data_IF_246543813290
#
_entry.id   IF_246543813290
#
_cell.length_a   1.000
_cell.length_b   1.000
_cell.length_c   1.000
_cell.angle_alpha   90.00
_cell.angle_beta   90.00
_cell.angle_gamma   90.00
#
_symmetry.space_group_name_H-M   'P 1'
#
loop_
_entity.id
_entity.type
_entity.pdbx_description
1 polymer ?
#
# COMPACT_ATOMS: atom_id res chain seq x y z
N UNK A 1 -47.79 58.21 -64.00
CA UNK A 1 -47.53 56.80 -63.92
C UNK A 1 -46.00 56.82 -63.43
N UNK A 2 -46.36 56.18 -61.93
CA UNK A 2 -45.54 55.87 -60.91
C UNK A 2 -45.92 54.16 -60.75
N UNK A 3 -44.24 54.10 -60.93
CA UNK A 3 -44.12 52.18 -61.41
C UNK A 3 -43.63 51.79 -59.38
N UNK A 4 -44.22 51.12 -58.78
CA UNK A 4 -43.88 51.05 -57.41
C UNK A 4 -43.14 49.69 -57.68
N UNK A 5 -41.82 49.72 -57.43
CA UNK A 5 -40.99 48.53 -57.38
C UNK A 5 -41.02 47.93 -55.86
N UNK A 6 -41.59 46.67 -55.90
CA UNK A 6 -41.48 45.49 -54.44
C UNK A 6 -40.26 45.08 -54.22
N UNK A 7 -39.89 45.45 -53.08
CA UNK A 7 -38.20 45.15 -52.44
C UNK A 7 -39.32 43.59 -51.68
N UNK A 8 -38.50 42.66 -52.31
CA UNK A 8 -38.99 41.25 -52.02
C UNK A 8 -37.63 41.02 -50.53
N UNK A 9 -37.45 41.20 -49.20
CA UNK A 9 -36.87 40.70 -48.02
C UNK A 9 -36.84 39.60 -47.74
N UNK A 10 -35.27 38.90 -48.38
CA UNK A 10 -35.17 37.19 -48.07
C UNK A 10 -34.68 37.25 -46.75
N UNK A 11 -35.32 36.79 -45.36
CA UNK A 11 -34.85 36.64 -44.27
C UNK A 11 -33.95 35.19 -44.65
N UNK A 12 -32.70 35.19 -44.72
CA UNK A 12 -32.03 33.87 -44.39
C UNK A 12 -32.23 33.78 -43.15
N UNK A 13 -32.73 32.92 -42.25
CA UNK A 13 -32.56 32.01 -41.35
C UNK A 13 -31.15 31.15 -41.21
N UNK A 14 -30.24 31.04 -40.51
CA UNK A 14 -29.27 30.67 -40.15
C UNK A 14 -29.37 30.11 -39.06
N UNK A 15 -29.73 28.19 -39.49
CA UNK A 15 -29.71 27.68 -38.49
C UNK A 15 -28.38 27.42 -37.79
N UNK A 16 -28.10 27.80 -36.52
CA UNK A 16 -26.67 27.82 -35.64
C UNK A 16 -26.99 26.10 -35.42
N UNK A 17 -26.27 25.21 -35.86
CA UNK A 17 -26.15 23.79 -35.67
C UNK A 17 -25.10 24.26 -34.73
N UNK A 18 -24.99 23.37 -33.64
CA UNK A 18 -24.52 23.64 -32.03
C UNK A 18 -24.01 21.97 -32.23
N UNK A 19 -23.12 21.82 -32.84
CA UNK A 19 -22.29 20.62 -32.97
C UNK A 19 -21.67 20.45 -30.82
N UNK A 20 -22.87 19.46 -30.78
CA UNK A 20 -22.05 18.99 -29.05
C UNK A 20 -21.00 18.22 -29.54
N UNK A 21 -19.51 18.97 -29.18
CA UNK A 21 -18.33 18.18 -29.28
C UNK A 21 -18.41 17.59 -28.06
N UNK A 22 -19.51 16.90 -27.61
CA UNK A 22 -19.31 15.77 -26.45
C UNK A 22 -17.72 15.17 -27.07
N UNK A 23 -16.67 15.64 -26.30
CA UNK A 23 -15.38 15.22 -26.53
C UNK A 23 -15.69 13.83 -26.05
N UNK A 24 -15.72 12.69 -27.06
CA UNK A 24 -15.02 11.16 -27.04
C UNK A 24 -13.54 11.35 -26.01
N UNK A 25 -13.55 11.29 -24.64
CA UNK A 25 -13.30 10.69 -22.88
C UNK A 25 -12.78 9.54 -24.06
N UNK A 26 -11.39 9.29 -25.12
CA UNK A 26 -11.51 7.67 -25.47
C UNK A 26 -10.74 7.43 -24.16
N UNK A 27 -11.52 6.62 -22.87
CA UNK A 27 -11.77 5.97 -21.80
C UNK A 27 -10.33 4.87 -22.45
N UNK A 28 -8.97 5.55 -22.36
CA UNK A 28 -7.89 4.74 -22.95
C UNK A 28 -7.39 3.63 -21.85
N UNK A 29 -8.35 2.07 -21.71
CA UNK A 29 -8.17 1.06 -21.47
C UNK A 29 -7.15 1.06 -21.15
N UNK A 30 -6.46 0.29 -19.64
CA UNK A 30 -5.23 0.10 -19.24
C UNK A 30 -4.48 -1.36 -20.68
N UNK A 31 -3.82 -1.18 -21.41
CA UNK A 31 -3.36 -1.87 -22.55
C UNK A 31 -2.02 -3.01 -21.89
N UNK A 32 -2.24 -3.93 -21.32
CA UNK A 32 -0.80 -4.81 -20.68
C UNK A 32 -0.38 -5.52 -22.31
N UNK A 33 0.97 -5.36 -21.44
CA UNK A 33 2.16 -5.54 -22.32
C UNK A 33 2.41 -7.02 -21.76
N UNK A 34 2.43 -8.25 -22.05
CA UNK A 34 2.97 -9.50 -21.77
C UNK A 34 4.66 -10.36 -21.76
N UNK A 35 5.11 -10.44 -21.26
CA UNK A 35 6.27 -10.54 -20.82
C UNK A 35 6.90 -12.00 -20.33
N UNK A 36 8.19 -12.83 -20.45
CA UNK A 36 8.28 -13.38 -19.59
C UNK A 36 8.73 -13.73 -18.41
N UNK A 37 7.72 -14.75 -17.38
CA UNK A 37 7.69 -14.60 -15.80
C UNK A 37 9.40 -14.74 -15.28
N UNK A 38 9.55 -13.92 -14.50
CA UNK A 38 10.45 -13.99 -13.97
C UNK A 38 10.91 -14.93 -12.85
N UNK A 39 9.73 -15.59 -12.86
CA UNK A 39 10.14 -17.12 -11.94
C UNK A 39 9.43 -18.04 -12.61
N UNK A 40 10.21 -19.43 -12.43
CA UNK A 40 9.65 -20.33 -12.98
C UNK A 40 8.20 -21.00 -12.26
N UNK A 41 7.34 -20.91 -13.56
CA UNK A 41 5.76 -21.00 -13.36
C UNK A 41 5.45 -22.37 -13.41
N UNK A 42 6.19 -23.46 -13.77
CA UNK A 42 6.39 -25.22 -14.61
C UNK A 42 4.93 -24.92 -15.20
N UNK A 43 4.30 -26.24 -14.73
CA UNK A 43 2.50 -25.83 -15.55
C UNK A 43 1.54 -25.11 -14.99
N UNK A 44 1.79 -24.48 -14.28
CA UNK A 44 0.70 -22.92 -14.12
C UNK A 44 0.33 -22.25 -15.31
N UNK A 45 -0.26 -22.09 -15.82
CA UNK A 45 -0.93 -21.19 -16.81
C UNK A 45 -1.24 -19.95 -16.00
N UNK A 46 -0.55 -18.96 -16.23
CA UNK A 46 -0.44 -18.01 -15.83
C UNK A 46 0.18 -16.38 -16.91
N UNK A 47 -0.62 -15.31 -16.98
CA UNK A 47 0.38 -14.39 -17.57
C UNK A 47 0.69 -13.40 -16.51
N UNK A 48 2.50 -12.78 -17.55
CA UNK A 48 3.13 -11.95 -16.61
C UNK A 48 3.16 -10.04 -17.50
N UNK A 49 3.29 -9.70 -16.18
CA UNK A 49 2.99 -7.78 -17.19
C UNK A 49 4.02 -6.98 -16.49
N UNK A 50 5.11 -6.69 -16.74
CA UNK A 50 6.07 -5.83 -16.03
C UNK A 50 6.02 -4.00 -16.24
N UNK A 51 6.44 -3.20 -15.61
CA UNK A 51 6.33 -1.85 -15.68
C UNK A 51 5.49 -1.36 -15.72
N UNK A 52 4.30 -1.54 -15.49
CA UNK A 52 2.60 -0.90 -15.58
C UNK A 52 3.19 -0.09 -14.69
N UNK A 53 2.98 1.07 -15.72
CA UNK A 53 2.69 2.80 -15.09
C UNK A 53 1.80 3.07 -14.26
N UNK A 54 1.70 3.25 -12.96
CA UNK A 54 0.62 4.02 -12.48
C UNK A 54 0.39 5.77 -11.69
N UNK A 55 1.55 6.27 -11.95
CA UNK A 55 1.57 7.82 -11.72
C UNK A 55 2.99 7.86 -12.54
N UNK A 56 3.04 9.23 -12.31
CA UNK A 56 3.88 10.49 -12.75
C UNK A 56 5.34 10.23 -12.74
N UNK A 57 5.83 9.39 -11.52
CA UNK A 57 7.02 9.44 -10.82
C UNK A 57 7.87 7.81 -11.48
N UNK A 58 9.01 7.90 -11.56
CA UNK A 58 9.65 6.91 -12.51
C UNK A 58 9.58 5.67 -11.43
N UNK A 59 9.48 5.84 -10.05
CA UNK A 59 9.10 4.40 -9.56
C UNK A 59 7.34 4.32 -9.40
N UNK A 60 6.64 5.05 -9.78
CA UNK A 60 5.32 4.20 -10.23
C UNK A 60 4.82 3.69 -10.86
N UNK A 61 5.10 2.42 -10.83
CA UNK A 61 5.37 1.03 -11.47
C UNK A 61 5.25 -0.05 -10.86
N UNK A 62 4.42 -0.79 -11.22
CA UNK A 62 4.27 -2.29 -10.42
C UNK A 62 4.16 -3.43 -11.87
N UNK A 63 4.26 -4.56 -10.60
CA UNK A 63 4.61 -5.94 -12.10
C UNK A 63 3.26 -6.81 -11.64
N UNK A 64 2.81 -7.61 -12.35
CA UNK A 64 1.44 -8.56 -11.82
C UNK A 64 1.43 -10.10 -12.86
N UNK A 65 1.12 -10.72 -11.72
CA UNK A 65 1.12 -12.16 -12.29
C UNK A 65 -0.22 -12.84 -12.34
N UNK A 66 -0.92 -12.64 -13.72
CA UNK A 66 -2.53 -12.60 -13.77
C UNK A 66 -2.58 -14.47 -14.24
N UNK A 67 -3.53 -14.91 -13.20
CA UNK A 67 -3.94 -16.63 -13.23
C UNK A 67 -5.14 -17.00 -15.03
N UNK A 68 -4.68 -17.79 -15.50
CA UNK A 68 -5.73 -18.71 -16.57
C UNK A 68 -7.20 -18.54 -15.83
N UNK A 69 -8.02 -17.52 -16.32
CA UNK A 69 -9.36 -17.53 -15.81
C UNK A 69 -10.06 -16.92 -16.61
N UNK A 70 -11.59 -17.26 -16.75
CA UNK A 70 -12.59 -16.56 -17.65
C UNK A 70 -13.28 -15.68 -16.72
N UNK A 71 -13.14 -15.34 -15.26
CA UNK A 71 -13.89 -14.85 -14.09
C UNK A 71 -12.69 -13.94 -13.64
N UNK A 72 -13.13 -13.01 -13.39
CA UNK A 72 -12.29 -11.87 -12.15
C UNK A 72 -11.78 -12.65 -11.09
N UNK A 73 -10.13 -12.67 -10.71
CA UNK A 73 -9.73 -13.24 -9.38
C UNK A 73 -9.64 -12.39 -8.43
N UNK A 74 -9.50 -12.67 -7.35
CA UNK A 74 -8.99 -11.96 -6.56
C UNK A 74 -7.57 -11.71 -6.31
N UNK A 75 -6.96 -10.65 -5.79
CA UNK A 75 -5.31 -10.22 -6.28
C UNK A 75 -5.09 -9.73 -4.35
N UNK A 76 -3.90 -10.46 -4.44
CA UNK A 76 -2.38 -10.25 -3.63
C UNK A 76 -1.71 -8.59 -3.91
N UNK A 77 -1.93 -8.01 -3.07
CA UNK A 77 -0.57 -6.95 -3.56
C UNK A 77 0.67 -6.73 -2.50
N UNK A 78 1.65 -7.18 -3.09
CA UNK A 78 3.12 -6.96 -2.20
C UNK A 78 3.65 -5.43 -2.22
N UNK A 79 3.77 -4.77 -1.19
CA UNK A 79 4.51 -3.97 -0.97
C UNK A 79 6.48 -4.60 -0.16
N UNK A 80 6.89 -3.72 -1.00
CA UNK A 80 8.53 -4.28 -0.07
C UNK A 80 8.80 -3.41 0.93
N UNK A 81 9.97 -3.74 1.43
CA UNK A 81 10.08 -3.05 2.52
C UNK A 81 11.56 -2.18 2.08
N UNK A 82 12.37 -2.40 3.15
CA UNK A 82 14.12 -1.54 3.01
C UNK A 82 13.56 -0.21 3.60
N UNK A 83 12.30 0.09 4.82
CA UNK A 83 12.87 1.27 5.75
C UNK A 83 12.37 2.83 4.53
N UNK A 84 11.79 2.66 3.69
CA UNK A 84 11.73 3.73 3.09
C UNK A 84 12.49 4.06 1.91
N UNK A 85 14.00 3.57 2.09
CA UNK A 85 15.24 4.39 1.47
C UNK A 85 15.73 3.68 0.78
N UNK A 86 15.42 1.87 0.47
CA UNK A 86 16.01 0.79 -0.60
C UNK A 86 14.43 0.18 -0.73
N UNK A 87 14.77 -0.87 -1.57
CA UNK A 87 14.25 -2.01 -1.93
C UNK A 87 13.30 -1.58 -3.58
N UNK A 88 12.90 -2.78 -3.91
CA UNK A 88 12.06 -2.47 -5.36
C UNK A 88 11.17 -3.68 -5.37
N UNK A 89 9.98 -3.48 -6.00
CA UNK A 89 9.36 -4.43 -6.51
C UNK A 89 9.77 -6.26 -7.24
N UNK A 90 10.82 -6.18 -7.92
CA UNK A 90 11.60 -7.62 -8.37
C UNK A 90 12.15 -8.23 -6.45
N UNK A 91 12.17 -7.53 -5.57
CA UNK A 91 12.58 -8.86 -4.32
C UNK A 91 11.55 -9.87 -4.20
N UNK A 92 10.28 -9.77 -4.58
CA UNK A 92 9.64 -11.05 -4.88
C UNK A 92 9.99 -12.39 -5.95
N UNK A 93 11.04 -12.14 -6.89
CA UNK A 93 11.53 -13.04 -7.36
C UNK A 93 12.28 -13.87 -7.20
N UNK A 94 13.12 -13.59 -6.38
CA UNK A 94 13.66 -15.03 -5.35
C UNK A 94 13.17 -15.41 -4.23
N UNK A 95 13.65 -16.24 -3.93
CA UNK A 95 13.51 -16.51 -2.21
C UNK A 95 14.49 -15.70 -1.30
N UNK A 96 14.05 -14.94 0.33
CA UNK A 96 14.91 -14.43 0.71
C UNK A 96 16.17 -15.27 1.06
N UNK A 97 16.95 -14.66 1.27
CA UNK A 97 18.44 -15.30 1.39
C UNK A 97 18.40 -15.76 2.65
N UNK A 98 18.08 -15.73 3.30
CA UNK A 98 16.94 -16.49 5.01
C UNK A 98 16.48 -17.35 5.07
N UNK A 99 16.34 -18.28 3.92
CA UNK A 99 14.93 -18.31 3.98
C UNK A 99 13.55 -18.40 4.71
N UNK A 100 13.13 -17.12 5.23
CA UNK A 100 12.30 -16.23 5.86
C UNK A 100 10.86 -16.68 5.21
N UNK A 101 11.38 -16.24 3.81
CA UNK A 101 10.18 -16.26 3.06
C UNK A 101 10.45 -16.61 0.78
N UNK A 102 9.73 -17.85 0.75
CA UNK A 102 10.04 -18.15 -0.43
C UNK A 102 8.97 -17.36 -1.18
N UNK A 103 9.10 -16.11 -1.90
CA UNK A 103 8.04 -15.29 -2.52
C UNK A 103 7.44 -16.38 -4.11
N UNK A 104 8.74 -16.76 -4.39
CA UNK A 104 8.37 -17.89 -5.57
C UNK A 104 7.27 -18.97 -5.62
N UNK A 105 7.34 -19.38 -4.69
CA UNK A 105 6.28 -20.63 -4.10
C UNK A 105 5.17 -20.39 -3.39
N UNK A 106 5.39 -18.93 -2.63
CA UNK A 106 4.11 -18.29 -2.60
C UNK A 106 3.08 -17.76 -3.33
N UNK A 107 3.88 -16.98 -3.92
CA UNK A 107 3.50 -16.67 -5.91
C UNK A 107 2.48 -18.03 -6.45
N UNK A 108 3.59 -19.55 -6.91
CA UNK A 108 3.03 -19.98 -7.64
C UNK A 108 1.56 -20.76 -6.74
N UNK A 109 1.65 -20.48 -5.52
CA UNK A 109 0.56 -21.25 -4.42
C UNK A 109 -0.57 -20.50 -4.87
N UNK A 110 -0.67 -19.29 -5.03
CA UNK A 110 -1.79 -18.19 -5.13
C UNK A 110 -1.92 -18.37 -6.32
N UNK A 111 -1.22 -18.27 -7.62
CA UNK A 111 -1.99 -18.45 -8.91
C UNK A 111 -2.21 -19.84 -9.52
N UNK A 112 -2.03 -21.07 -8.53
CA UNK A 112 -2.56 -22.46 -9.17
C UNK A 112 -4.52 -22.19 -7.88
N UNK A 113 -4.69 -21.48 -7.07
CA UNK A 113 -5.63 -21.01 -6.33
C UNK A 113 -6.43 -20.11 -7.06
N UNK A 114 -5.59 -19.80 -8.05
CA UNK A 114 -6.40 -18.60 -8.99
C UNK A 114 -6.55 -17.51 -8.50
N UNK A 115 -5.43 -16.95 -7.76
CA UNK A 115 -4.85 -15.90 -7.02
C UNK A 115 -4.19 -14.82 -7.40
N UNK A 116 -4.63 -14.06 -8.26
CA UNK A 116 -3.59 -12.89 -9.32
C UNK A 116 -2.51 -12.15 -8.36
N UNK A 117 -1.39 -11.86 -8.40
CA UNK A 117 -0.47 -11.48 -7.63
C UNK A 117 0.29 -9.87 -8.44
N UNK A 118 0.11 -9.21 -7.48
CA UNK A 118 1.03 -7.90 -7.59
C UNK A 118 2.26 -7.04 -6.88
N UNK A 119 3.21 -6.67 -7.27
CA UNK A 119 4.61 -6.25 -6.35
C UNK A 119 4.43 -4.48 -6.85
N UNK A 120 4.37 -4.03 -5.75
CA UNK A 120 4.93 -2.34 -6.59
C UNK A 120 5.56 -1.79 -6.17
N UNK A 121 6.40 -0.54 -6.81
CA UNK A 121 6.94 0.13 -6.39
C UNK A 121 6.92 1.45 -6.10
N UNK A 122 7.22 2.24 -4.78
CA UNK A 122 6.98 3.56 -4.20
C UNK A 122 8.45 4.54 -4.43
N UNK A 123 8.16 6.28 -4.66
CA UNK A 123 9.16 6.69 -4.48
C UNK A 123 9.71 6.41 -2.86
N UNK A 124 10.91 6.46 -2.95
CA UNK A 124 11.76 6.39 -1.50
C UNK A 124 11.96 7.54 -1.17
N UNK A 125 12.36 7.89 0.54
CA UNK A 125 13.18 8.99 1.25
C UNK A 125 14.45 9.12 0.41
N UNK A 126 14.45 11.05 0.36
CA UNK A 126 15.68 11.04 0.19
C UNK A 126 16.77 11.22 1.72
N UNK A 127 18.21 10.61 1.90
CA UNK A 127 18.15 10.37 3.29
C UNK A 127 19.12 11.38 4.43
N UNK A 128 19.20 12.67 3.71
CA UNK A 128 19.55 13.80 4.30
C UNK A 128 18.25 14.49 4.29
N UNK A 129 17.61 15.10 3.47
CA UNK A 129 16.60 16.15 3.28
C UNK A 129 15.68 16.32 1.87
N UNK A 130 14.37 15.01 2.94
CA UNK A 130 13.15 14.98 2.32
C UNK A 130 12.06 15.88 2.98
N UNK A 131 11.60 16.66 2.19
CA UNK A 131 10.48 17.62 3.00
C UNK A 131 9.07 16.84 2.95
N UNK A 132 8.68 16.11 1.71
CA UNK A 132 7.89 15.54 2.01
C UNK A 132 7.70 14.49 2.82
N UNK A 133 8.57 13.83 3.45
CA UNK A 133 8.73 13.09 4.16
C UNK A 133 7.73 11.38 4.12
N UNK A 134 7.27 10.52 4.90
CA UNK A 134 7.32 9.32 4.06
C UNK A 134 5.75 9.35 4.21
N UNK A 135 4.83 10.62 3.93
CA UNK A 135 3.91 10.81 2.94
C UNK A 135 3.83 10.31 1.49
N UNK A 136 4.88 10.92 0.83
CA UNK A 136 4.90 10.37 -0.10
C UNK A 136 4.87 9.24 -0.44
N UNK A 137 5.86 8.14 0.21
CA UNK A 137 5.67 6.84 -0.32
C UNK A 137 4.53 6.03 0.05
N UNK A 138 3.81 6.80 1.12
CA UNK A 138 2.25 6.15 1.52
C UNK A 138 1.19 6.52 0.59
N UNK A 139 1.33 7.61 -0.32
CA UNK A 139 0.43 8.21 -0.96
C UNK A 139 0.49 7.92 -2.53
N UNK A 140 1.77 7.46 -2.79
CA UNK A 140 2.49 6.50 -3.80
C UNK A 140 1.28 4.93 -3.90
N UNK A 141 1.88 4.41 -2.90
CA UNK A 141 1.16 3.00 -2.15
C UNK A 141 -0.36 3.13 -2.62
N UNK A 142 -0.75 4.11 -1.91
CA UNK A 142 -2.17 4.41 -2.04
C UNK A 142 -2.82 4.41 -3.76
N UNK A 143 -2.01 5.69 -4.50
CA UNK A 143 -2.27 5.89 -5.86
C UNK A 143 -2.28 4.38 -6.55
N UNK A 144 -1.59 3.17 -6.03
CA UNK A 144 -1.24 2.17 -6.99
C UNK A 144 -2.50 0.91 -6.61
N UNK A 145 -2.62 1.29 -5.20
CA UNK A 145 -4.05 0.36 -4.89
C UNK A 145 -5.51 0.87 -5.94
N UNK A 146 -5.34 2.50 -5.94
CA UNK A 146 -6.80 3.02 -6.66
C UNK A 146 -6.54 2.58 -8.19
N UNK A 147 -5.04 2.79 -8.79
CA UNK A 147 -4.94 2.66 -10.07
C UNK A 147 -5.27 0.70 -10.24
N UNK A 148 -5.02 -0.22 -9.69
CA UNK A 148 -5.39 -1.47 -9.94
C UNK A 148 -6.53 -0.96 -9.75
N UNK A 149 -7.60 -0.89 -8.89
CA UNK A 149 -8.85 -0.84 -9.11
C UNK A 149 -9.45 -0.06 -10.36
N UNK A 150 -9.18 1.11 -10.71
CA UNK A 150 -9.37 1.72 -11.87
C UNK A 150 -9.87 1.04 -12.67
N UNK A 151 -8.84 -0.32 -12.99
CA UNK A 151 -8.24 -0.72 -14.37
C UNK A 151 -8.73 -2.63 -13.93
N UNK A 152 -9.50 -2.64 -13.00
CA UNK A 152 -9.65 -4.15 -12.50
C UNK A 152 -10.35 -5.21 -13.47
N UNK A 153 -11.04 -4.52 -14.15
CA UNK A 153 -11.87 -5.02 -15.82
C UNK A 153 -10.61 -5.39 -16.77
N UNK A 154 -9.68 -4.47 -16.98
CA UNK A 154 -8.67 -4.74 -17.71
C UNK A 154 -7.31 -6.00 -17.24
N UNK A 155 -7.08 -5.96 -16.31
CA UNK A 155 -6.47 -6.58 -14.77
C UNK A 155 -7.59 -8.41 -14.92
N UNK A 156 -8.76 -8.17 -15.21
CA UNK A 156 -9.32 -9.31 -14.76
C UNK A 156 -9.56 -9.68 -13.28
N UNK A 157 -9.75 -8.40 -12.36
CA UNK A 157 -9.58 -8.90 -10.99
C UNK A 157 -11.20 -8.29 -10.31
N UNK A 158 -11.08 -8.80 -9.03
CA UNK A 158 -12.55 -8.38 -8.22
C UNK A 158 -12.24 -7.45 -7.56
N UNK A 159 -12.16 -6.04 -7.56
CA UNK A 159 -11.67 -4.33 -7.14
C UNK A 159 -11.76 -4.58 -5.86
N UNK A 160 -13.03 -5.39 -5.28
CA UNK A 160 -13.33 -5.80 -3.87
C UNK A 160 -13.12 -6.62 -3.22
N UNK A 161 -11.87 -7.39 -3.84
CA UNK A 161 -11.26 -8.78 -2.85
C UNK A 161 -9.49 -8.50 -3.50
N UNK A 162 -9.15 -7.44 -2.78
CA UNK A 162 -8.01 -7.22 -2.80
C UNK A 162 -7.17 -7.16 -1.27
N UNK A 163 -5.79 -8.27 -1.51
CA UNK A 163 -5.83 -8.38 0.24
C UNK A 163 -4.03 -7.82 -0.08
N UNK A 164 -3.76 -6.59 0.96
CA UNK A 164 -2.35 -6.17 0.87
C UNK A 164 -1.25 -7.39 2.15
N UNK A 165 -0.34 -7.45 1.68
CA UNK A 165 0.29 -8.02 1.77
C UNK A 165 1.94 -6.75 2.31
N UNK A 166 2.90 -7.22 2.81
CA UNK A 166 4.40 -6.48 2.82
C UNK A 166 5.32 -6.85 4.31
N UNK A 167 6.47 -6.46 4.07
CA UNK A 167 7.61 -6.43 5.28
C UNK A 167 7.78 -5.32 5.27
N UNK A 168 8.14 -5.31 6.67
CA UNK A 168 8.79 -4.21 7.45
C UNK A 168 7.83 -2.84 6.63
N UNK A 169 9.05 -1.79 6.48
CA UNK A 169 8.08 -0.60 5.38
C UNK A 169 6.72 -1.30 4.54
N UNK A 170 7.14 -2.03 3.91
CA UNK A 170 5.74 -1.96 2.97
C UNK A 170 4.76 -2.65 3.96
N UNK A 171 4.67 -3.47 5.03
CA UNK A 171 4.15 -4.19 5.82
C UNK A 171 3.34 -3.38 6.65
N UNK A 172 4.00 -1.65 7.28
CA UNK A 172 3.14 -0.75 8.31
C UNK A 172 2.46 -0.07 7.22
N UNK A 173 3.09 0.07 5.86
CA UNK A 173 2.04 0.54 4.65
C UNK A 173 0.72 0.23 4.35
N UNK A 174 0.94 -1.11 3.98
CA UNK A 174 -0.24 -2.07 4.35
C UNK A 174 -1.13 -2.13 5.34
N UNK A 175 -0.98 -2.49 6.67
CA UNK A 175 -1.38 -1.78 7.70
C UNK A 175 -2.34 -0.06 7.37
N UNK A 176 -1.58 1.17 6.97
CA UNK A 176 -1.75 2.11 7.01
C UNK A 176 -2.72 2.20 5.91
N UNK A 177 -3.07 1.83 4.93
CA UNK A 177 -3.63 1.20 3.68
C UNK A 177 -5.49 0.78 4.30
N UNK A 178 -5.32 -0.34 5.64
CA UNK A 178 -6.09 -1.03 5.76
C UNK A 178 -6.64 -0.21 6.97
N UNK A 179 -6.05 0.63 7.85
CA UNK A 179 -6.95 0.76 9.17
C UNK A 179 -6.69 2.59 8.82
N UNK A 180 -6.47 2.95 7.21
CA UNK A 180 -7.01 4.45 7.35
C UNK A 180 -9.02 4.14 6.40
N UNK A 181 -9.50 5.22 7.11
CA UNK A 181 -10.42 5.55 6.35
C UNK A 181 -10.96 5.59 4.84
N UNK A 182 -11.69 5.12 4.53
CA UNK A 182 -12.35 5.04 2.48
C UNK A 182 -11.51 6.79 2.62
N UNK A 183 -10.07 6.83 1.54
CA UNK A 183 -9.47 7.80 1.06
C UNK A 183 -9.85 8.07 -0.57
N UNK A 184 -10.77 8.09 -0.66
CA UNK A 184 -11.42 7.96 -2.28
C UNK A 184 -11.86 9.66 -2.08
N UNK A 185 -11.34 10.20 -3.42
CA UNK A 185 -11.83 11.76 -3.53
C UNK A 185 -12.84 12.10 -4.89
N UNK A 186 -14.26 11.81 -4.26
CA UNK A 186 -15.44 11.37 -6.07
C UNK A 186 -15.01 12.51 -6.56
N UNK A 187 -14.69 13.70 -5.89
CA UNK A 187 -14.44 15.02 -6.88
C UNK A 187 -13.40 15.28 -7.59
N UNK A 188 -12.31 14.78 -7.23
CA UNK A 188 -11.56 14.47 -7.76
C UNK A 188 -11.15 14.67 -9.58
N UNK A 189 -10.23 15.23 -10.34
CA UNK A 189 -10.21 15.35 -11.58
C UNK A 189 -9.95 14.22 -12.25
N UNK A 190 -8.61 13.22 -11.70
CA UNK A 190 -7.97 12.31 -11.74
C UNK A 190 -9.36 11.25 -11.33
N UNK A 191 -9.78 10.13 -12.35
CA UNK A 191 -10.58 8.68 -11.63
C UNK A 191 -9.89 7.99 -11.13
N UNK A 192 -8.66 7.70 -10.94
CA UNK A 192 -8.04 7.13 -10.29
C UNK A 192 -8.17 7.26 -9.06
N UNK A 193 -7.94 8.60 -8.29
CA UNK A 193 -7.93 9.11 -7.13
C UNK A 193 -9.49 8.74 -6.58
N UNK A 194 -10.42 8.93 -7.38
CA UNK A 194 -12.16 8.24 -6.29
C UNK A 194 -12.08 6.80 -6.48
N UNK A 195 -11.93 5.77 -6.85
CA UNK A 195 -11.79 4.89 -6.07
C UNK A 195 -11.26 4.32 -4.80
N UNK A 196 -12.17 3.52 -4.11
CA UNK A 196 -12.08 3.27 -2.61
C UNK A 196 -10.39 2.81 -2.21
N UNK A 197 -10.24 3.30 -1.09
CA UNK A 197 -8.82 1.95 -0.98
C UNK A 197 -9.27 1.60 0.34
N UNK A 198 -10.50 0.98 0.76
CA UNK A 198 -10.44 -0.28 1.60
C UNK A 198 -10.14 -1.33 0.65
N UNK A 199 -9.60 -2.64 1.44
CA UNK A 199 -9.44 -3.25 0.83
C UNK A 199 -9.97 -4.97 1.98
N UNK A 200 -9.83 -6.29 1.51
CA UNK A 200 -10.52 -7.21 1.71
C UNK A 200 -10.06 -8.06 3.10
N UNK A 201 -8.69 -7.33 3.33
CA UNK A 201 -7.48 -8.28 5.02
C UNK A 201 -6.18 -7.57 4.42
N UNK A 202 -5.16 -8.04 5.83
CA UNK A 202 -3.67 -7.14 5.10
C UNK A 202 -3.45 -8.51 5.97
N UNK A 203 -2.24 -9.02 5.63
CA UNK A 203 -1.14 -10.15 5.89
C UNK A 203 0.02 -9.41 5.89
N UNK A 204 0.98 -9.30 6.66
CA UNK A 204 1.98 -8.93 7.41
C UNK A 204 3.03 -9.42 7.97
N UNK A 205 4.43 -9.14 7.65
CA UNK A 205 5.64 -9.86 8.62
C UNK A 205 6.37 -8.88 8.79
N UNK A 206 7.10 -8.95 9.98
CA UNK A 206 7.88 -7.83 10.23
C UNK A 206 8.01 -6.55 10.27
N UNK A 207 6.72 -6.06 11.24
CA UNK A 207 5.87 -4.96 10.42
C UNK A 207 6.28 -3.73 12.03
N UNK A 208 6.27 -2.64 11.78
CA UNK A 208 5.57 -1.83 12.84
C UNK A 208 4.16 -1.18 13.20
N UNK A 209 3.88 -1.17 14.26
CA UNK A 209 2.57 -0.48 14.98
C UNK A 209 1.85 0.36 14.48
N UNK A 210 2.87 1.38 14.12
CA UNK A 210 2.55 2.97 14.16
C UNK A 210 3.99 3.70 13.62
N UNK A 211 3.55 4.25 12.74
CA UNK A 211 4.71 5.47 12.24
C UNK A 211 4.75 6.90 12.94
N UNK A 212 3.84 7.08 13.74
CA UNK A 212 4.27 8.00 15.12
C UNK A 212 5.33 7.40 16.15
N UNK A 213 6.47 7.92 15.59
CA UNK A 213 7.35 7.36 16.42
C UNK A 213 7.52 7.88 18.11
N UNK A 214 6.78 8.75 18.07
CA UNK A 214 6.69 9.16 19.46
C UNK A 214 6.15 8.24 20.09
N UNK A 215 5.44 7.09 19.59
CA UNK A 215 4.86 5.91 20.37
C UNK A 215 5.51 4.75 21.03
N UNK A 216 6.54 4.89 19.69
CA UNK A 216 7.85 3.73 20.07
C UNK A 216 8.32 3.80 21.55
N UNK A 217 8.29 5.07 22.28
CA UNK A 217 9.05 5.16 23.31
C UNK A 217 7.89 5.23 24.53
N UNK A 218 6.76 5.80 24.30
CA UNK A 218 5.22 6.23 25.09
C UNK A 218 4.91 5.08 25.26
N UNK A 219 4.69 3.94 24.14
CA UNK A 219 3.91 2.89 24.39
C UNK A 219 4.53 1.51 24.48
N UNK A 220 5.27 1.27 23.11
CA UNK A 220 5.21 0.31 22.58
C UNK A 220 6.97 -0.57 23.68
N UNK A 221 7.94 0.40 23.49
CA UNK A 221 8.78 -0.03 24.54
C UNK A 221 9.02 0.55 26.02
N UNK A 222 7.92 1.23 26.58
CA UNK A 222 7.44 2.06 27.60
C UNK A 222 8.29 1.38 28.65
N UNK A 223 7.84 -0.26 28.91
CA UNK A 223 8.90 -1.28 29.81
C UNK A 223 10.51 -0.99 29.72
N UNK A 224 11.03 -0.58 28.59
CA UNK A 224 12.43 -0.45 28.53
C UNK A 224 13.48 0.72 28.41
N UNK A 225 12.29 2.12 28.73
CA UNK A 225 12.23 2.85 29.20
C UNK A 225 13.12 3.44 27.56
N UNK A 226 12.41 2.77 26.88
CA UNK A 226 13.15 3.15 25.42
C UNK A 226 13.42 4.91 25.05
N UNK A 227 14.71 5.22 24.45
CA UNK A 227 14.12 7.23 24.12
C UNK A 227 14.94 6.80 22.50
N UNK A 228 14.39 7.76 22.02
CA UNK A 228 15.11 8.29 20.73
C UNK A 228 16.17 8.56 20.76
N UNK A 229 16.58 9.36 21.34
CA UNK A 229 18.04 10.30 21.91
C UNK A 229 19.35 9.35 22.00
N UNK A 230 18.89 8.43 23.44
CA UNK A 230 19.95 7.40 23.21
C UNK A 230 19.53 6.43 22.64
N UNK A 231 19.07 6.17 21.32
CA UNK A 231 19.70 5.14 20.15
C UNK A 231 20.38 5.87 18.97
N UNK A 232 20.09 7.65 18.93
CA UNK A 232 20.65 8.16 17.82
C UNK A 232 22.43 8.20 18.44
N UNK A 233 22.24 7.92 19.68
CA UNK A 233 24.41 8.11 20.12
C UNK A 233 24.71 6.88 20.01
N UNK A 234 23.80 5.71 19.88
CA UNK A 234 24.59 4.51 19.20
C UNK A 234 24.34 4.05 17.70
N UNK A 235 23.54 4.83 17.15
CA UNK A 235 23.27 4.92 15.54
C UNK A 235 22.73 6.13 14.58
N UNK A 236 23.84 7.30 14.15
CA UNK A 236 23.92 8.37 14.39
C UNK A 236 22.93 8.58 12.60
N UNK A 237 23.33 7.35 12.08
CA UNK A 237 22.31 7.47 10.64
C UNK A 237 20.73 7.72 11.03
N UNK A 238 20.59 6.87 11.60
CA UNK A 238 19.11 7.11 12.75
C UNK A 238 18.52 8.16 12.74
N UNK A 239 19.51 9.72 13.19
CA UNK A 239 18.88 10.68 13.35
C UNK A 239 18.59 11.42 12.01
N UNK A 240 19.42 11.00 11.05
CA UNK A 240 18.91 11.72 9.80
C UNK A 240 17.25 11.13 8.70
N UNK A 241 17.66 9.71 9.25
CA UNK A 241 16.49 9.01 9.12
C UNK A 241 15.30 9.15 9.75
N UNK A 242 15.23 9.90 10.91
CA UNK A 242 14.25 10.35 11.46
C UNK A 242 13.58 11.35 11.66
N UNK A 243 14.44 12.28 10.85
CA UNK A 243 13.91 13.83 10.37
C UNK A 243 13.53 13.53 8.67
N UNK A 244 13.91 12.83 7.60
CA UNK A 244 13.85 12.56 6.52
C UNK A 244 12.17 11.67 6.36
N UNK A 245 12.42 11.25 7.32
CA UNK A 245 10.96 10.33 7.58
C UNK A 245 9.38 11.19 8.07
N UNK A 246 9.84 12.15 8.65
CA UNK A 246 8.66 13.88 8.74
C UNK A 246 8.92 14.70 8.02
N UNK A 247 9.98 14.75 6.97
CA UNK A 247 10.38 15.81 6.20
C UNK A 247 10.87 17.18 7.23
N UNK A 248 11.26 16.48 8.36
CA UNK A 248 11.74 17.66 9.65
C UNK A 248 13.39 18.37 9.03
N UNK A 249 13.24 19.65 9.03
CA UNK A 249 15.24 20.23 9.20
C UNK A 249 15.58 20.10 9.91
N UNK A 250 14.91 19.86 11.55
CA UNK A 250 15.75 19.73 12.74
C UNK A 250 14.75 18.72 13.41
N UNK A 251 15.27 17.83 14.48
CA UNK A 251 14.44 17.43 15.53
C UNK A 251 13.80 18.32 16.82
N UNK A 252 14.14 19.74 16.68
CA UNK A 252 13.03 20.88 17.58
C UNK A 252 11.82 20.90 17.41
N UNK A 253 11.85 20.40 15.48
CA UNK A 253 10.33 20.52 15.07
C UNK A 253 9.10 19.19 15.03
N UNK A 254 9.98 18.27 15.92
CA UNK A 254 9.24 17.15 16.45
C UNK A 254 8.19 17.27 17.16
N UNK A 255 7.36 17.95 18.04
CA UNK A 255 6.68 18.63 19.15
C UNK A 255 6.21 19.83 18.74
N UNK A 256 6.08 20.56 17.15
CA UNK A 256 5.79 21.56 16.52
C UNK A 256 3.81 21.11 15.97
N UNK A 257 3.22 21.89 16.02
CA UNK A 257 2.27 21.95 15.22
C UNK A 257 1.73 20.74 14.25
N UNK A 258 2.45 21.40 13.65
CA UNK A 258 2.80 20.37 11.61
C UNK A 258 2.96 19.64 12.13
N UNK A 259 4.36 19.23 12.74
CA UNK A 259 5.03 17.72 12.85
C UNK A 259 3.87 17.03 13.76
N UNK A 260 3.35 17.46 14.64
CA UNK A 260 2.36 16.34 16.07
C UNK A 260 1.00 16.48 14.83
N UNK A 261 0.60 16.86 13.47
CA UNK A 261 -0.41 16.94 12.78
C UNK A 261 0.00 15.89 11.32
N UNK A 262 1.32 15.96 11.43
CA UNK A 262 2.15 14.54 10.26
C UNK A 262 1.81 13.24 11.04
N UNK A 263 2.36 13.11 12.17
CA UNK A 263 2.46 12.18 13.01
C UNK A 263 0.80 11.53 12.91
N UNK A 264 0.16 12.27 13.24
CA UNK A 264 -1.29 11.61 13.11
C UNK A 264 -1.90 11.19 12.08
N UNK A 265 -0.93 11.65 11.08
CA UNK A 265 -1.66 10.91 9.58
C UNK A 265 -0.97 9.76 9.35
N UNK A 266 -0.08 9.66 9.77
CA UNK A 266 0.69 8.04 9.63
C UNK A 266 0.70 7.00 10.95
N UNK A 267 -0.19 7.40 11.98
CA UNK A 267 -0.25 6.68 13.05
C UNK A 267 -1.52 5.78 13.09
N UNK A 268 -1.50 4.63 11.93
CA UNK A 268 -1.96 3.45 12.19
C UNK A 268 -2.36 2.87 12.73
N UNK A 269 -1.88 2.79 13.68
CA UNK A 269 -2.52 2.11 15.39
C UNK A 269 -3.84 2.78 15.61
N UNK A 270 -4.00 4.20 15.79
CA UNK A 270 -4.67 5.15 16.10
C UNK A 270 -5.60 4.99 15.72
N UNK A 271 -5.72 4.83 14.02
CA UNK A 271 -6.68 5.23 13.20
C UNK A 271 -7.67 3.65 12.91
N UNK A 272 -7.20 2.51 13.56
CA UNK A 272 -8.04 1.40 13.95
C UNK A 272 -9.34 1.69 14.26
N UNK A 273 -10.74 1.37 13.51
CA UNK A 273 -11.99 1.58 13.63
C UNK A 273 -12.65 -0.42 13.59
N UNK A 274 -13.53 -0.47 14.36
CA UNK A 274 -14.45 -1.51 14.57
C UNK A 274 -14.96 -2.49 12.47
N UNK A 275 -14.69 -1.44 11.69
CA UNK A 275 -14.49 -1.54 10.29
C UNK A 275 -14.02 -1.56 9.49
N UNK A 276 -12.43 -1.80 10.26
CA UNK A 276 -11.40 -2.30 9.78
C UNK A 276 -11.52 -3.95 9.04
N UNK A 277 -10.64 -4.10 7.68
CA UNK A 277 -10.33 -5.69 7.84
C UNK A 277 -9.43 -6.57 8.75
N UNK A 278 -10.35 -7.68 8.77
CA UNK A 278 -8.87 -8.59 9.59
C UNK A 278 -8.19 -8.74 9.51
N UNK A 279 -7.10 -9.00 9.93
CA UNK A 279 -5.20 -8.98 9.55
C UNK A 279 -4.69 -10.01 10.18
N UNK A 280 -3.78 -10.58 9.73
CA UNK A 280 -2.78 -11.20 10.05
C UNK A 280 -1.17 -10.73 10.25
N UNK A 281 -0.34 -10.96 11.58
CA UNK A 281 1.02 -10.07 11.74
C UNK A 281 1.36 -11.26 12.25
N UNK A 282 3.03 -11.47 11.68
CA UNK A 282 3.91 -11.81 12.68
C UNK A 282 5.34 -10.87 12.88
N UNK A 283 5.65 -10.79 14.25
CA UNK A 283 7.30 -10.16 14.42
C UNK A 283 7.49 -11.17 14.99
N UNK A 284 8.55 -12.63 14.79
CA UNK A 284 9.12 -13.59 15.55
C UNK A 284 10.12 -13.43 16.42
N UNK A 285 10.77 -11.87 16.47
CA UNK A 285 11.61 -11.39 17.21
C UNK A 285 11.62 -11.74 18.54
N UNK A 286 12.85 -12.54 19.54
CA UNK A 286 11.85 -12.55 21.08
C UNK A 286 12.17 -10.92 21.65
N UNK A 287 10.65 -11.20 22.69
CA UNK A 287 10.65 -10.38 23.15
C UNK A 287 11.48 -9.97 24.62
N UNK A 288 12.28 -10.54 24.48
CA UNK A 288 13.20 -10.34 25.79
C UNK A 288 15.06 -9.48 25.16
N UNK A 289 14.79 -9.25 24.49
CA UNK A 289 15.96 -8.07 23.59
C UNK A 289 15.25 -6.89 23.51
N UNK A 290 16.07 -6.14 24.46
CA UNK A 290 15.85 -4.76 25.08
C UNK A 290 15.80 -4.13 23.93
N UNK A 291 15.03 -3.00 22.71
CA UNK A 291 15.31 -2.29 21.87
C UNK A 291 16.76 -1.55 21.29
N UNK A 292 17.74 -2.02 21.43
CA UNK A 292 19.08 -1.36 20.92
C UNK A 292 19.60 -1.14 19.75
N UNK A 293 19.26 -1.93 18.50
CA UNK A 293 19.65 -1.63 17.02
C UNK A 293 18.52 -1.93 16.52
N UNK A 294 18.40 -1.19 15.12
CA UNK A 294 17.57 -0.50 14.46
C UNK A 294 16.84 -2.11 14.17
N UNK A 295 17.39 -3.26 13.14
CA UNK A 295 16.52 -4.30 13.09
C UNK A 295 15.49 -4.62 14.22
N UNK A 296 16.08 -4.52 15.54
CA UNK A 296 15.24 -4.70 16.58
C UNK A 296 14.09 -3.80 16.91
N UNK A 297 14.66 -2.89 16.96
CA UNK A 297 13.84 -1.95 17.06
C UNK A 297 12.37 -1.41 16.47
N UNK A 298 12.70 -1.57 15.19
CA UNK A 298 11.50 -1.89 13.98
C UNK A 298 11.09 -2.90 13.63
N UNK A 299 11.28 -4.37 14.62
CA UNK A 299 10.79 -5.61 13.59
C UNK A 299 10.53 -5.96 15.28
N UNK A 300 10.57 -5.62 16.57
CA UNK A 300 10.29 -6.24 18.01
C UNK A 300 8.91 -6.71 17.83
N UNK A 301 8.91 -8.08 18.41
CA UNK A 301 7.95 -8.49 18.80
C UNK A 301 6.44 -7.87 19.22
N UNK A 302 7.29 -6.73 20.20
CA UNK A 302 6.22 -5.67 20.41
C UNK A 302 4.92 -4.75 19.93
N UNK A 303 6.13 -4.86 18.26
CA UNK A 303 4.71 -4.48 17.06
C UNK A 303 3.67 -5.03 16.84
N UNK A 304 3.76 -6.16 16.91
CA UNK A 304 2.55 -7.16 16.70
C UNK A 304 1.64 -6.99 17.83
N UNK A 305 2.22 -7.54 18.96
CA UNK A 305 1.57 -7.88 20.61
C UNK A 305 0.77 -6.59 20.89
N UNK A 306 1.48 -4.91 20.15
CA UNK A 306 0.51 -4.08 20.95
C UNK A 306 -0.81 -4.09 19.57
N UNK A 307 -0.16 -4.55 18.03
CA UNK A 307 -1.56 -4.05 17.37
C UNK A 307 -2.69 -5.24 17.87
N UNK A 308 -2.53 -6.74 18.10
CA UNK A 308 -3.10 -7.52 18.20
C UNK A 308 -3.84 -7.02 19.66
N UNK A 309 -3.51 -6.46 20.87
CA UNK A 309 -3.96 -5.77 22.16
C UNK A 309 -4.94 -4.56 21.71
N UNK A 310 -4.16 -3.75 20.58
CA UNK A 310 -5.40 -2.94 20.15
C UNK A 310 -6.30 -3.03 19.20
N UNK A 311 -6.75 -4.46 18.56
CA UNK A 311 -7.50 -4.80 17.97
C UNK A 311 -8.36 -5.28 18.62
N UNK A 312 -8.08 -6.22 19.49
CA UNK A 312 -8.83 -7.24 20.38
C UNK A 312 -9.82 -6.07 21.45
N UNK A 313 -9.07 -4.49 21.59
CA UNK A 313 -9.84 -3.64 22.63
C UNK A 313 -11.31 -3.10 21.84
N UNK A 314 -11.21 -3.14 20.21
CA UNK A 314 -11.91 -2.01 19.68
C UNK A 314 -12.57 -3.67 18.66
N UNK A 315 -12.80 -4.46 18.77
CA UNK A 315 -13.05 -6.01 18.14
C UNK A 315 -13.16 -6.32 16.92
N UNK A 316 -11.37 -5.52 16.58
CA UNK A 316 -11.62 -6.14 15.15
C UNK A 316 -10.93 -7.50 14.81
N UNK A 317 -11.30 -8.36 14.12
CA UNK A 317 -10.64 -9.75 14.14
C UNK A 317 -9.13 -9.65 13.28
N UNK A 318 -8.27 -10.88 13.88
CA UNK A 318 -6.81 -10.70 13.89
C UNK A 318 -6.29 -12.01 14.41
N UNK A 319 -5.09 -12.11 13.47
CA UNK A 319 -4.55 -13.59 13.79
C UNK A 319 -3.17 -12.68 14.12
N UNK A 320 -2.58 -13.24 14.99
CA UNK A 320 -1.08 -12.67 15.16
C UNK A 320 -0.11 -13.94 16.24
N UNK A 321 1.19 -13.31 15.64
CA UNK A 321 1.80 -13.98 15.96
C UNK A 321 3.45 -13.35 16.70
N UNK A 322 4.06 -13.84 17.55
CA UNK A 322 5.27 -12.86 18.31
C UNK A 322 5.71 -13.21 18.84
N UNK A 323 7.19 -12.98 19.22
CA UNK A 323 8.42 -13.56 20.07
C UNK A 323 7.79 -15.12 20.17
N UNK A 324 7.29 -15.64 21.13
CA UNK A 324 7.07 -17.12 21.73
C UNK A 324 5.15 -17.35 21.46
N UNK A 325 4.91 -16.34 21.37
CA UNK A 325 3.28 -15.79 21.26
C UNK A 325 3.08 -16.93 19.62
N UNK A 326 1.99 -17.95 19.67
CA UNK A 326 1.27 -18.36 18.75
C UNK A 326 -0.05 -18.51 18.83
N UNK A 327 -0.82 -17.98 17.75
CA UNK A 327 -2.29 -17.66 17.91
C UNK A 327 -3.05 -19.09 17.59
N UNK A 328 -4.28 -19.32 18.54
CA UNK A 328 -4.53 -20.70 19.41
C UNK A 328 -5.08 -21.35 17.74
N UNK A 329 -5.31 -20.35 16.71
CA UNK A 329 -5.97 -20.73 15.37
C UNK A 329 -4.59 -22.12 14.30
N UNK A 330 -3.05 -21.52 14.34
CA UNK A 330 -2.20 -21.86 13.79
C UNK A 330 -2.38 -21.60 12.58
N UNK A 331 -3.07 -20.61 12.01
CA UNK A 331 -3.39 -20.28 10.55
C UNK A 331 -2.34 -19.70 10.22
N UNK A 332 -1.47 -20.44 8.86
CA UNK A 332 -0.30 -20.42 7.96
C UNK A 332 -0.74 -18.89 7.64
N UNK A 333 0.40 -17.68 7.20
CA UNK A 333 0.22 -16.80 6.43
C UNK A 333 -0.62 -17.09 4.88
N UNK A 334 0.04 -17.98 4.55
CA UNK A 334 -0.76 -18.75 2.99
C UNK A 334 -2.19 -18.92 3.18
N UNK A 335 -2.29 -20.07 4.30
CA UNK A 335 -3.81 -20.07 4.85
C UNK A 335 -4.96 -19.06 5.19
N UNK A 336 -4.19 -17.96 5.90
CA UNK A 336 -5.10 -16.60 5.95
C UNK A 336 -5.27 -16.47 4.27
N UNK A 337 -4.61 -15.95 3.64
CA UNK A 337 -4.60 -15.58 2.53
C UNK A 337 -5.54 -15.93 1.60
N UNK A 338 -5.43 -17.63 1.51
CA UNK A 338 -6.51 -18.16 0.77
C UNK A 338 -7.66 -18.32 1.14
N UNK A 339 -7.65 -18.21 2.69
CA UNK A 339 -9.30 -18.57 3.27
C UNK A 339 -10.01 -16.65 3.08
N UNK A 340 -8.89 -15.90 2.93
CA UNK A 340 -10.00 -14.35 2.45
C UNK A 340 -9.83 -14.04 1.42
N UNK A 341 -9.03 -14.27 0.57
CA UNK A 341 -9.44 -14.63 -1.13
C UNK A 341 -10.74 -15.48 -1.53
N UNK A 342 -11.46 -16.83 -0.48
CA UNK A 342 -12.15 -17.64 -0.87
C UNK A 342 -13.76 -16.67 -0.23
N UNK A 343 -13.50 -15.89 0.70
CA UNK A 343 -14.72 -15.45 1.38
C UNK A 343 -15.20 -14.35 0.48
#
# INVERSE_FOLDING_TARGET
MNKLQFIAIIAALLFISCENNDDLVLDNQLELNYSYSPIPLGDINAKFSEDISYGPEARNTFDIFLPDSDQPTPLVIYIHGGGFISGNKEIVYEPMWNGSWDFPEEIKTLLNAKIAFATINYRLLEFKDDPDGVLKSLNDSKRALQFIKNNSKALNIYKNNIILTGSSAGAGTSLWLGFSDDMADLSNKDKVLRESTRVKAVAVKATQATYDLEKFQSLIFAEYNFKWMDYFELDPAMYHRFKSFYGMSSLNEFYTEDITNYRRKVDMLSMMTEDDPEFWVANLQKPVVAPTQNTIVTHHAYHAKTLKTWADSIGIANVAYYGDYEHPTGESFVDFILRKAME
#
